data_IF_163135764718
#
_entry.id   IF_163135764718
#
_cell.length_a   1.000
_cell.length_b   1.000
_cell.length_c   1.000
_cell.angle_alpha   90.00
_cell.angle_beta   90.00
_cell.angle_gamma   90.00
#
_symmetry.space_group_name_H-M   'P 1'
#
loop_
_entity.id
_entity.type
_entity.pdbx_description
1 polymer ?
#
# COMPACT_ATOMS: atom_id res chain seq x y z
N UNK A 1 6.58 -2.49 -15.16
CA UNK A 1 6.27 -3.17 -14.14
C UNK A 1 5.19 -4.15 -13.81
N UNK A 2 3.96 -2.77 -13.48
CA UNK A 2 2.37 -3.44 -13.85
C UNK A 2 1.81 -2.44 -14.52
N UNK A 3 0.72 -3.31 -15.29
CA UNK A 3 -0.04 -2.17 -16.14
C UNK A 3 -1.71 -2.90 -15.97
N UNK A 4 -2.29 -1.73 -16.41
CA UNK A 4 -3.89 -2.10 -16.00
C UNK A 4 -4.17 -1.49 -17.18
N UNK A 5 -5.25 -2.19 -18.12
CA UNK A 5 -6.03 -1.80 -19.19
C UNK A 5 -7.24 -1.94 -19.13
N UNK A 6 -8.48 -0.60 -19.18
CA UNK A 6 -9.60 -0.78 -19.09
C UNK A 6 -10.38 -1.80 -17.72
N UNK A 7 -9.14 -1.55 -16.87
CA UNK A 7 -9.85 -2.26 -15.69
C UNK A 7 -11.51 -2.01 -15.07
N UNK A 8 -12.42 -3.17 -14.32
CA UNK A 8 -13.33 -2.39 -14.20
C UNK A 8 -13.42 -3.44 -12.94
N UNK A 9 -13.65 -3.02 -11.67
CA UNK A 9 -14.35 -4.03 -10.85
C UNK A 9 -15.04 -3.62 -9.71
N UNK A 10 -15.75 -5.09 -9.19
CA UNK A 10 -16.96 -4.90 -8.33
C UNK A 10 -17.48 -5.73 -7.15
N UNK A 11 -17.60 -5.52 -5.78
CA UNK A 11 -18.14 -6.38 -5.06
C UNK A 11 -19.55 -7.40 -5.46
N UNK A 12 -19.49 -8.90 -5.21
CA UNK A 12 -21.08 -9.25 -5.61
C UNK A 12 -21.70 -8.01 -4.83
N UNK A 13 -22.65 -8.15 -5.55
CA UNK A 13 -24.05 -7.45 -4.99
C UNK A 13 -23.72 -5.86 -5.10
N UNK A 14 -22.75 -5.31 -5.00
CA UNK A 14 -22.45 -4.04 -4.74
C UNK A 14 -21.97 -2.90 -6.20
N UNK A 15 -21.99 -1.78 -5.81
CA UNK A 15 -21.88 -1.33 -7.29
C UNK A 15 -20.60 -1.11 -7.56
N UNK A 16 -20.16 -0.42 -9.00
CA UNK A 16 -18.74 -0.49 -9.54
C UNK A 16 -17.79 0.19 -8.37
N UNK A 17 -16.88 -0.46 -8.10
CA UNK A 17 -15.51 0.38 -6.87
C UNK A 17 -14.22 0.92 -8.33
N UNK A 18 -14.44 0.58 -9.02
CA UNK A 18 -13.48 0.88 -10.10
C UNK A 18 -13.46 0.62 -11.80
N UNK A 19 -14.08 1.93 -12.49
CA UNK A 19 -14.56 1.89 -13.37
C UNK A 19 -13.75 2.05 -14.97
N UNK A 20 -13.49 1.35 -15.80
CA UNK A 20 -11.85 1.30 -16.88
C UNK A 20 -11.22 2.21 -16.79
N UNK A 21 -10.07 1.75 -15.38
CA UNK A 21 -9.51 2.51 -15.07
C UNK A 21 -8.28 1.75 -15.80
N UNK A 22 -7.02 2.51 -16.72
CA UNK A 22 -6.09 2.27 -17.25
C UNK A 22 -4.74 3.00 -16.33
N UNK A 23 -4.22 2.61 -16.07
CA UNK A 23 -2.56 2.71 -15.22
C UNK A 23 -1.68 1.88 -15.43
N UNK A 24 -0.37 2.43 -15.38
CA UNK A 24 1.14 1.87 -15.68
C UNK A 24 2.06 2.41 -14.99
N UNK A 25 2.58 1.53 -14.04
CA UNK A 25 4.01 1.76 -12.88
C UNK A 25 4.97 1.07 -13.61
N UNK A 26 6.31 2.03 -13.62
CA UNK A 26 7.11 1.20 -14.54
C UNK A 26 8.02 0.76 -13.08
N UNK A 27 9.03 0.10 -13.37
CA UNK A 27 10.43 -0.29 -12.86
C UNK A 27 11.00 0.93 -11.91
N UNK A 28 11.16 1.06 -10.36
CA UNK A 28 11.97 2.22 -10.02
C UNK A 28 10.60 3.17 -9.53
N UNK A 29 9.91 3.32 -9.97
CA UNK A 29 8.54 4.27 -9.94
C UNK A 29 8.20 4.48 -8.24
N UNK A 30 8.16 5.99 -7.35
CA UNK A 30 7.29 5.72 -5.87
C UNK A 30 6.09 6.29 -6.49
N UNK A 31 4.77 5.48 -6.73
CA UNK A 31 3.75 6.17 -6.94
C UNK A 31 2.78 6.27 -5.45
N UNK A 32 2.06 7.44 -5.58
CA UNK A 32 1.76 7.39 -4.16
C UNK A 32 0.07 7.36 -4.57
N UNK A 33 -0.87 6.50 -4.05
CA UNK A 33 -2.47 6.74 -4.64
C UNK A 33 -3.34 7.47 -3.36
N UNK A 34 -3.60 8.18 -3.20
CA UNK A 34 -4.87 9.41 -2.68
C UNK A 34 -5.78 9.41 -2.86
N UNK A 35 -6.93 9.59 -2.28
CA UNK A 35 -8.14 9.46 -2.01
C UNK A 35 -8.96 9.39 -0.96
N UNK A 36 -10.29 9.25 -0.49
CA UNK A 36 -10.75 9.06 0.29
C UNK A 36 -10.79 7.71 0.73
N UNK A 37 -11.64 7.59 2.36
CA UNK A 37 -11.97 6.12 2.51
C UNK A 37 -13.06 6.03 1.73
N UNK A 38 -13.07 4.56 1.15
CA UNK A 38 -13.57 3.65 0.26
C UNK A 38 -13.94 4.24 -1.42
N UNK A 39 -12.83 4.76 -1.59
CA UNK A 39 -12.48 5.14 -3.01
C UNK A 39 -12.25 4.05 -4.27
N UNK A 40 -11.16 2.80 -3.37
CA UNK A 40 -11.32 2.10 -4.14
C UNK A 40 -9.74 1.73 -3.97
N UNK A 41 -8.97 2.43 -3.10
CA UNK A 41 -7.25 2.21 -3.12
C UNK A 41 -7.16 0.58 -2.83
N UNK A 42 -7.74 0.41 -1.74
CA UNK A 42 -7.00 -1.21 -1.46
C UNK A 42 -7.73 -1.82 -2.42
N UNK A 43 -8.80 -2.12 -2.73
CA UNK A 43 -9.30 -2.54 -3.99
C UNK A 43 -8.30 -3.01 -5.12
N UNK A 44 -7.73 -1.39 -5.59
CA UNK A 44 -6.89 -1.37 -6.72
C UNK A 44 -5.34 -1.82 -6.62
N UNK A 45 -4.65 -2.33 -4.94
CA UNK A 45 -3.83 -2.20 -4.42
C UNK A 45 -4.14 -4.03 -4.90
N UNK A 46 -4.71 -4.29 -4.31
CA UNK A 46 -5.53 -6.06 -4.54
C UNK A 46 -5.43 -6.87 -5.83
N UNK A 47 -6.36 -6.10 -6.95
CA UNK A 47 -6.03 -5.97 -8.05
C UNK A 47 -4.67 -5.96 -8.47
N UNK A 48 -3.62 -5.03 -8.05
CA UNK A 48 -2.15 -5.26 -8.57
C UNK A 48 -1.63 -6.43 -8.30
N UNK A 49 -1.59 -6.89 -6.91
CA UNK A 49 -1.44 -7.81 -6.45
C UNK A 49 -1.93 -9.34 -7.03
N UNK A 50 -2.86 -9.15 -8.30
CA UNK A 50 -3.71 -10.68 -8.28
C UNK A 50 -4.91 -11.27 -7.61
N UNK A 51 -4.66 -10.37 -6.48
CA UNK A 51 -5.55 -11.07 -5.35
C UNK A 51 -7.46 -10.93 -5.44
N UNK A 52 -7.33 -10.17 -6.67
CA UNK A 52 -8.45 -9.96 -7.36
C UNK A 52 -8.35 -10.23 -9.35
N UNK A 53 -9.13 -10.88 -9.24
CA UNK A 53 -9.29 -10.37 -11.10
C UNK A 53 -10.34 -9.44 -11.73
N UNK A 54 -10.36 -8.61 -12.49
CA UNK A 54 -10.87 -7.68 -13.25
C UNK A 54 -12.21 -8.74 -13.73
N UNK A 55 -12.89 -7.91 -13.40
CA UNK A 55 -14.67 -8.19 -14.05
C UNK A 55 -13.84 -8.00 -15.50
N UNK A 56 -13.81 -6.56 -15.85
CA UNK A 56 -13.54 -6.22 -17.32
C UNK A 56 -11.84 -5.66 -17.26
N UNK A 57 -11.32 -5.68 -18.58
CA UNK A 57 -9.86 -5.32 -18.80
C UNK A 57 -9.11 -6.60 -18.62
N UNK A 58 -7.30 -6.00 -18.24
CA UNK A 58 -6.52 -7.25 -18.29
C UNK A 58 -5.70 -5.97 -17.33
N UNK A 59 -4.91 -6.80 -16.55
CA UNK A 59 -4.00 -6.82 -15.46
C UNK A 59 -2.69 -7.56 -16.26
N UNK A 60 -1.27 -6.48 -16.39
CA UNK A 60 -0.24 -7.30 -16.84
C UNK A 60 1.25 -7.20 -15.77
N UNK A 61 1.97 -8.21 -15.62
CA UNK A 61 2.99 -8.14 -15.00
C UNK A 61 4.51 -8.22 -16.08
N UNK A 62 5.09 -7.40 -15.91
CA UNK A 62 6.36 -7.37 -16.74
C UNK A 62 5.73 -7.80 -18.40
N UNK A 63 4.52 -7.15 -18.76
CA UNK A 63 4.27 -8.08 -20.45
C UNK A 63 3.73 -8.80 -20.44
N UNK A 64 3.18 -9.49 -19.38
CA UNK A 64 2.60 -10.64 -19.50
C UNK A 64 0.88 -10.50 -18.37
N UNK A 65 0.23 -10.99 -18.94
CA UNK A 65 -1.18 -11.13 -18.54
C UNK A 65 -1.48 -11.80 -17.18
N UNK A 66 -1.50 -11.45 -15.95
CA UNK A 66 -1.90 -11.82 -15.31
C UNK A 66 -3.44 -12.45 -15.29
N UNK A 67 -3.70 -13.51 -14.75
CA UNK A 67 -5.18 -14.33 -15.14
C UNK A 67 -5.28 -15.28 -13.53
N UNK A 68 -6.38 -15.92 -13.53
CA UNK A 68 -6.62 -16.97 -12.69
C UNK A 68 -5.92 -18.63 -12.82
N UNK A 69 -5.86 -18.31 -14.51
CA UNK A 69 -5.31 -19.36 -15.10
C UNK A 69 -3.73 -19.23 -14.90
N UNK A 70 -2.83 -18.42 -15.30
CA UNK A 70 -1.36 -18.30 -15.51
C UNK A 70 -1.16 -18.12 -13.94
N UNK A 71 -1.51 -17.55 -13.05
CA UNK A 71 -1.75 -18.08 -11.46
C UNK A 71 -1.59 -19.76 -10.82
N UNK A 72 -2.41 -20.05 -11.41
CA UNK A 72 -1.98 -21.62 -11.66
C UNK A 72 -0.99 -22.52 -11.48
N UNK A 73 0.11 -21.97 -12.53
CA UNK A 73 1.37 -22.62 -12.92
C UNK A 73 2.07 -22.28 -11.88
N UNK A 74 2.89 -23.04 -11.10
CA UNK A 74 3.44 -23.15 -10.04
C UNK A 74 4.69 -21.81 -9.59
N UNK A 75 5.59 -22.45 -11.30
CA UNK A 75 7.03 -21.69 -11.03
C UNK A 75 6.81 -19.62 -11.18
N UNK A 76 6.02 -19.55 -11.76
CA UNK A 76 5.58 -18.07 -12.71
C UNK A 76 4.23 -17.85 -11.23
N UNK A 77 3.74 -18.05 -10.27
CA UNK A 77 3.20 -18.02 -9.20
C UNK A 77 4.08 -17.43 -8.05
N UNK A 78 4.89 -18.55 -7.73
CA UNK A 78 5.89 -18.18 -7.25
C UNK A 78 6.78 -17.13 -7.39
N UNK A 79 7.02 -16.98 -8.58
CA UNK A 79 7.80 -15.60 -8.65
C UNK A 79 7.23 -14.76 -8.95
N UNK A 80 5.76 -14.47 -9.20
CA UNK A 80 5.23 -13.48 -8.82
C UNK A 80 4.90 -12.98 -7.66
N UNK A 81 4.44 -13.58 -6.56
CA UNK A 81 4.31 -13.76 -5.11
C UNK A 81 5.38 -13.33 -4.62
N UNK A 82 6.41 -13.70 -5.03
CA UNK A 82 8.13 -13.12 -4.58
C UNK A 82 8.09 -11.56 -4.83
N UNK A 83 8.16 -11.50 -5.96
CA UNK A 83 8.25 -10.34 -6.20
C UNK A 83 7.32 -9.08 -6.03
N UNK A 84 6.46 -9.34 -5.78
CA UNK A 84 4.93 -8.44 -5.68
C UNK A 84 4.35 -8.47 -4.47
N UNK A 85 4.50 -8.03 -3.35
CA UNK A 85 3.80 -8.23 -2.38
C UNK A 85 3.04 -7.26 -1.74
N UNK A 86 1.89 -7.44 -0.81
CA UNK A 86 1.00 -5.96 -0.46
C UNK A 86 0.94 -5.99 0.63
N UNK A 87 1.35 -5.11 1.92
CA UNK A 87 0.86 -4.70 2.94
C UNK A 87 -0.44 -4.56 2.94
N UNK A 88 -1.57 -4.79 3.85
CA UNK A 88 -2.76 -4.54 4.11
C UNK A 88 -3.38 -3.86 5.38
N UNK A 89 -3.88 -3.08 5.15
CA UNK A 89 -4.27 -2.12 5.72
C UNK A 89 -4.76 -2.70 7.15
N UNK A 90 -4.93 -3.74 7.82
CA UNK A 90 -5.38 -4.11 9.39
C UNK A 90 -4.18 -5.82 8.65
N UNK A 91 -2.77 -5.30 9.22
CA UNK A 91 -1.55 -6.38 9.54
C UNK A 91 -2.54 -7.85 10.32
N UNK A 92 -3.23 -7.80 11.27
CA UNK A 92 -3.75 -8.99 11.77
C UNK A 92 -3.62 -9.82 10.63
N UNK A 93 -4.70 -9.71 9.42
CA UNK A 93 -5.14 -10.27 8.55
C UNK A 93 -3.75 -11.34 8.22
N UNK A 94 -2.82 -10.82 8.07
CA UNK A 94 -1.72 -11.32 7.55
C UNK A 94 -1.03 -12.49 8.36
N UNK A 95 -1.38 -12.20 9.91
CA UNK A 95 0.09 -12.68 10.49
C UNK A 95 -0.70 -13.53 11.82
N UNK A 96 -0.06 -15.09 11.34
CA UNK A 96 -1.32 -16.45 11.72
C UNK A 96 -0.22 -17.80 12.21
N UNK A 97 1.83 -17.43 12.27
CA UNK A 97 2.25 -18.46 12.86
C UNK A 97 2.07 -18.03 14.41
N UNK A 98 2.76 -18.66 15.01
CA UNK A 98 2.74 -18.95 16.53
C UNK A 98 3.80 -18.29 17.14
N UNK A 99 4.51 -17.76 16.53
CA UNK A 99 5.44 -16.71 16.80
C UNK A 99 5.91 -15.80 15.99
N UNK A 100 6.28 -15.15 16.35
CA UNK A 100 7.15 -13.30 15.42
C UNK A 100 8.43 -14.27 14.50
N UNK A 101 9.13 -14.94 14.65
CA UNK A 101 9.90 -15.42 14.49
C UNK A 101 9.22 -16.48 13.15
N UNK A 102 8.34 -17.28 13.66
CA UNK A 102 7.96 -17.72 12.46
C UNK A 102 7.06 -17.04 11.25
N UNK A 103 6.55 -15.92 12.07
CA UNK A 103 5.94 -15.34 10.70
C UNK A 103 7.03 -14.52 10.16
N UNK A 104 7.96 -14.04 10.35
CA UNK A 104 9.02 -13.62 9.62
C UNK A 104 10.03 -14.88 8.85
N UNK A 105 10.25 -15.82 9.22
CA UNK A 105 10.58 -17.34 8.41
C UNK A 105 9.54 -17.67 7.12
N UNK A 106 8.38 -17.51 7.47
CA UNK A 106 7.17 -18.34 6.89
C UNK A 106 7.77 -17.37 5.20
N UNK A 107 7.62 -16.74 4.62
CA UNK A 107 7.69 -16.36 3.08
C UNK A 107 9.28 -16.77 2.78
N UNK A 108 9.96 -16.63 3.29
CA UNK A 108 11.30 -17.25 3.12
C UNK A 108 11.50 -18.59 2.91
N UNK A 109 10.85 -19.14 3.99
CA UNK A 109 10.42 -20.77 3.89
C UNK A 109 9.93 -21.39 2.53
N UNK A 110 8.66 -20.82 2.33
CA UNK A 110 7.85 -21.07 1.25
C UNK A 110 8.89 -21.06 0.02
N UNK A 111 9.21 -19.95 -0.04
CA UNK A 111 9.85 -19.39 -1.22
C UNK A 111 11.66 -20.48 -1.67
N UNK A 112 11.77 -21.42 -0.77
CA UNK A 112 13.49 -21.96 -0.33
C UNK A 112 14.35 -20.75 -0.77
N UNK A 113 14.21 -19.96 0.16
CA UNK A 113 15.29 -18.83 0.52
C UNK A 113 16.35 -19.63 0.96
N UNK A 114 17.55 -19.95 0.84
CA UNK A 114 19.02 -20.15 1.52
C UNK A 114 19.29 -19.60 3.31
N UNK A 115 19.11 -18.00 3.00
CA UNK A 115 19.32 -17.20 4.33
C UNK A 115 18.48 -17.28 5.15
N UNK A 116 17.10 -17.95 5.33
CA UNK A 116 15.87 -17.65 6.18
C UNK A 116 16.60 -17.00 7.62
N UNK A 117 17.70 -17.41 8.52
CA UNK A 117 17.76 -17.18 9.60
C UNK A 117 18.95 -15.44 9.51
N UNK A 118 19.54 -15.20 8.72
CA UNK A 118 19.99 -14.29 8.71
C UNK A 118 18.92 -13.13 7.90
N UNK A 119 17.91 -13.25 7.47
CA UNK A 119 16.54 -12.17 6.70
C UNK A 119 15.85 -12.04 8.55
N UNK A 120 15.33 -12.78 9.40
CA UNK A 120 14.90 -13.02 10.52
C UNK A 120 15.51 -11.86 11.72
N UNK A 121 17.03 -12.14 11.74
CA UNK A 121 17.75 -10.96 12.30
C UNK A 121 18.03 -10.03 11.67
N UNK A 122 17.80 -9.34 10.80
CA UNK A 122 18.26 -8.25 10.06
C UNK A 122 16.98 -8.01 10.10
N UNK A 123 15.76 -8.35 9.84
CA UNK A 123 14.48 -7.23 10.17
C UNK A 123 13.89 -6.87 11.63
N UNK A 124 14.66 -8.30 12.55
CA UNK A 124 13.71 -8.30 13.76
C UNK A 124 14.49 -7.06 14.50
N UNK A 125 15.97 -6.97 14.33
CA UNK A 125 16.69 -6.08 14.45
C UNK A 125 16.35 -4.52 14.13
N UNK A 126 16.67 -4.34 12.62
CA UNK A 126 15.49 -3.02 12.08
C UNK A 126 14.54 -2.47 12.74
N UNK A 127 13.60 -3.28 12.80
CA UNK A 127 11.96 -3.23 13.50
C UNK A 127 12.30 -3.36 15.39
N UNK A 128 13.20 -3.36 15.98
CA UNK A 128 13.31 -3.57 16.99
C UNK A 128 12.10 -4.30 18.12
N UNK A 129 11.89 -6.08 16.84
CA UNK A 129 10.97 -7.28 17.38
C UNK A 129 12.54 -7.94 17.69
N UNK A 130 13.64 -7.90 18.28
CA UNK A 130 14.59 -8.83 18.71
C UNK A 130 14.34 -9.54 19.74
N UNK A 131 13.76 -8.58 21.04
CA UNK A 131 13.11 -9.05 22.07
C UNK A 131 11.86 -10.04 22.38
N UNK A 132 11.21 -10.11 20.61
CA UNK A 132 9.85 -10.45 20.91
C UNK A 132 9.51 -11.81 19.75
N UNK A 133 10.58 -12.05 19.93
CA UNK A 133 10.89 -12.53 18.77
C UNK A 133 10.27 -14.46 19.33
N UNK A 134 10.07 -14.90 20.34
CA UNK A 134 9.66 -16.33 20.57
C UNK A 134 8.04 -15.80 21.11
N UNK A 135 7.55 -14.09 20.73
CA UNK A 135 6.32 -13.93 21.65
C UNK A 135 5.14 -14.55 20.66
N UNK A 136 3.92 -14.77 20.79
CA UNK A 136 3.39 -14.88 19.69
C UNK A 136 2.27 -13.78 18.94
N UNK A 137 2.56 -13.34 17.78
CA UNK A 137 2.18 -12.22 17.01
C UNK A 137 0.58 -11.70 17.71
N UNK A 138 -0.50 -12.24 18.31
CA UNK A 138 -1.59 -12.05 19.00
C UNK A 138 -1.48 -11.29 20.31
N UNK A 139 -0.20 -11.16 20.96
CA UNK A 139 0.05 -10.31 22.03
C UNK A 139 0.94 -8.88 21.34
N UNK A 140 1.49 -8.86 20.18
CA UNK A 140 1.76 -7.56 19.89
C UNK A 140 0.79 -6.44 19.71
N UNK A 141 1.40 -5.20 20.52
CA UNK A 141 0.45 -3.94 20.15
C UNK A 141 0.08 -3.88 18.70
N UNK A 142 -0.52 -2.70 18.30
CA UNK A 142 -1.05 -2.41 16.68
C UNK A 142 -0.05 -2.28 15.99
N UNK A 143 1.19 -1.10 16.60
CA UNK A 143 2.48 -0.77 15.90
C UNK A 143 3.10 -2.11 15.96
N UNK A 144 3.71 -2.44 16.36
CA UNK A 144 4.47 -3.85 16.58
C UNK A 144 3.96 -5.06 15.27
N UNK A 145 2.42 -5.08 15.31
CA UNK A 145 1.96 -6.21 14.16
C UNK A 145 2.46 -5.32 12.52
N UNK A 146 2.36 -4.31 12.81
CA UNK A 146 2.46 -3.38 11.63
C UNK A 146 3.68 -3.46 11.07
N UNK A 147 5.15 -3.33 11.88
CA UNK A 147 6.51 -3.44 12.12
C UNK A 147 6.23 -5.09 11.46
N UNK A 148 5.79 -5.95 12.57
CA UNK A 148 6.32 -7.49 11.94
C UNK A 148 5.42 -7.66 10.80
N UNK A 149 4.29 -7.21 10.11
CA UNK A 149 3.77 -7.65 8.85
C UNK A 149 4.62 -6.86 7.76
N UNK A 150 5.28 -5.71 7.75
CA UNK A 150 6.16 -5.27 6.92
C UNK A 150 7.84 -6.02 7.05
N UNK A 151 8.11 -6.73 8.04
CA UNK A 151 9.34 -6.93 8.47
C UNK A 151 9.09 -8.47 7.32
N UNK A 152 7.95 -8.88 7.47
CA UNK A 152 7.94 -10.31 6.63
C UNK A 152 7.79 -9.97 5.21
N UNK A 153 7.33 -8.80 4.75
CA UNK A 153 7.23 -8.22 3.50
C UNK A 153 8.37 -8.05 2.69
N UNK A 154 8.98 -7.30 3.41
CA UNK A 154 10.46 -6.83 3.63
C UNK A 154 11.42 -7.98 3.26
N UNK A 155 11.36 -9.01 4.03
CA UNK A 155 12.53 -10.47 4.45
C UNK A 155 12.39 -11.03 2.48
N UNK A 156 10.96 -10.99 2.06
CA UNK A 156 11.46 -11.41 0.65
C UNK A 156 12.53 -10.85 -0.45
N UNK A 157 12.75 -9.41 -0.12
CA UNK A 157 13.44 -8.79 -0.99
C UNK A 157 12.67 -8.60 -2.08
N UNK A 158 11.41 -8.10 -2.00
CA UNK A 158 10.33 -7.93 -3.64
C UNK A 158 10.86 -6.48 -4.25
N UNK A 159 10.64 -6.48 -5.47
CA UNK A 159 10.75 -5.79 -6.47
C UNK A 159 9.54 -4.64 -6.90
N UNK A 160 8.26 -5.04 -6.43
CA UNK A 160 7.07 -4.01 -6.52
C UNK A 160 7.01 -4.59 -4.73
N UNK A 161 6.37 -3.22 -3.77
CA UNK A 161 6.13 -3.00 -2.75
C UNK A 161 4.60 -1.98 -3.20
N UNK A 162 3.11 -2.94 -2.68
CA UNK A 162 2.02 -2.33 -2.67
C UNK A 162 1.78 -2.05 -1.38
N UNK A 163 1.59 -1.10 -0.88
CA UNK A 163 1.31 -0.63 0.78
C UNK A 163 -0.13 0.30 0.59
N UNK A 164 -1.05 -0.28 1.53
CA UNK A 164 -2.04 -0.02 2.10
C UNK A 164 -2.10 0.42 3.48
N UNK A 165 -2.25 2.12 3.31
CA UNK A 165 -2.09 2.57 4.74
C UNK A 165 -0.76 2.21 5.64
N UNK A 166 0.23 2.21 5.39
CA UNK A 166 1.68 2.01 5.71
C UNK A 166 2.02 2.28 7.03
N UNK A 167 1.35 3.87 7.44
CA UNK A 167 2.37 4.44 8.43
C UNK A 167 1.06 4.44 9.77
N UNK A 168 -0.57 3.78 9.41
CA UNK A 168 -1.29 3.92 10.18
C UNK A 168 -0.79 2.75 11.37
N UNK A 169 -1.32 3.01 12.97
CA UNK A 169 -0.80 2.32 14.13
C UNK A 169 1.13 2.62 14.40
N UNK A 170 1.78 3.33 13.53
CA UNK A 170 2.77 3.55 13.89
C UNK A 170 3.60 4.61 14.37
N UNK A 171 4.23 4.59 15.53
CA UNK A 171 5.07 5.85 16.06
C UNK A 171 5.52 6.70 15.48
N UNK A 172 6.32 8.21 15.69
CA UNK A 172 6.58 8.89 14.64
C UNK A 172 8.25 8.42 14.28
N UNK A 173 8.72 7.49 15.23
CA UNK A 173 10.26 7.33 14.85
C UNK A 173 10.49 6.14 13.94
N UNK A 174 8.94 5.58 14.05
CA UNK A 174 8.98 3.79 12.94
C UNK A 174 8.12 4.57 11.47
N UNK A 175 7.40 5.55 11.57
CA UNK A 175 7.21 6.21 10.08
C UNK A 175 8.18 7.06 9.51
N UNK A 176 9.37 7.60 10.32
CA UNK A 176 10.46 8.10 10.01
C UNK A 176 11.45 7.37 9.37
N UNK A 177 11.92 6.31 10.03
CA UNK A 177 12.44 5.16 9.37
C UNK A 177 11.61 4.48 8.04
N UNK A 178 10.48 4.77 7.85
CA UNK A 178 9.63 3.72 6.83
C UNK A 178 9.95 4.58 5.85
N UNK A 179 9.73 5.90 5.98
CA UNK A 179 10.12 6.63 5.11
C UNK A 179 11.54 6.80 3.94
N UNK A 180 12.40 6.77 5.71
CA UNK A 180 13.83 6.65 4.76
C UNK A 180 14.44 5.38 3.74
N UNK A 181 14.02 4.05 4.31
CA UNK A 181 13.76 2.63 4.13
C UNK A 181 13.05 2.63 2.65
N UNK A 182 11.97 3.11 2.47
CA UNK A 182 11.27 3.25 0.84
C UNK A 182 11.79 3.92 0.22
N UNK A 183 12.58 5.58 0.40
CA UNK A 183 13.13 6.49 -0.67
C UNK A 183 14.16 6.11 -1.29
N UNK A 184 15.10 5.42 0.04
CA UNK A 184 16.35 5.21 -0.77
C UNK A 184 16.51 3.62 -0.68
N UNK A 185 14.89 2.78 -1.50
CA UNK A 185 15.44 1.70 -2.48
C UNK A 185 15.04 2.34 -3.36
N UNK A 186 15.44 0.76 -4.45
CA UNK A 186 15.66 1.05 -6.12
C UNK A 186 14.22 0.32 -5.81
N UNK A 187 13.40 -0.42 -5.08
CA UNK A 187 12.35 -0.80 -5.20
C UNK A 187 11.29 -0.18 -6.15
N UNK A 188 10.25 -0.21 -6.66
CA UNK A 188 8.90 -0.03 -7.27
C UNK A 188 7.94 -0.20 -6.10
N UNK A 189 7.25 0.99 -5.74
CA UNK A 189 6.24 1.28 -4.75
C UNK A 189 5.07 2.09 -5.25
N UNK A 190 3.95 1.06 -4.49
CA UNK A 190 2.81 2.28 -4.70
C UNK A 190 2.21 2.06 -3.22
N UNK A 191 2.02 3.44 -2.72
CA UNK A 191 1.38 3.07 -1.40
C UNK A 191 0.09 3.93 -1.60
N UNK A 192 -0.62 3.52 -1.22
CA UNK A 192 -2.40 4.17 -0.84
C UNK A 192 -2.31 4.93 0.52
N UNK A 193 -2.52 5.98 0.44
CA UNK A 193 -2.85 6.58 1.54
C UNK A 193 -3.62 7.91 1.96
N UNK A 194 -4.36 8.53 2.62
CA UNK A 194 -4.77 9.31 2.64
C UNK A 194 -3.75 10.83 3.39
N UNK A 195 -3.18 10.15 4.17
CA UNK A 195 -2.08 11.37 4.73
C UNK A 195 -1.28 12.16 3.78
N UNK A 196 -1.98 13.30 3.39
CA UNK A 196 -0.88 14.44 2.89
C UNK A 196 0.35 14.65 3.15
N UNK A 197 0.78 14.33 4.07
CA UNK A 197 2.12 14.93 4.28
C UNK A 197 3.22 14.08 4.60
N UNK A 198 2.72 12.63 4.66
CA UNK A 198 3.02 11.20 3.89
C UNK A 198 3.31 10.80 2.60
N UNK A 199 2.32 11.21 2.42
CA UNK A 199 2.16 11.37 0.43
C UNK A 199 3.41 12.08 -0.23
N UNK A 200 3.58 13.20 0.41
CA UNK A 200 4.42 14.58 -0.25
C UNK A 200 6.13 13.89 0.30
N UNK A 201 6.30 13.33 0.93
CA UNK A 201 7.74 12.64 1.67
C UNK A 201 8.06 11.30 0.52
N UNK A 202 6.94 10.22 0.43
CA UNK A 202 7.26 9.00 -0.37
C UNK A 202 7.38 9.54 -2.12
N UNK A 203 6.24 10.17 -2.29
CA UNK A 203 5.93 9.91 -3.59
C UNK A 203 6.58 11.31 -4.79
N UNK A 204 6.77 10.72 -5.85
CA UNK A 204 7.06 11.78 -7.08
C UNK A 204 6.14 11.98 -7.72
N UNK A 205 5.34 10.48 -8.20
CA UNK A 205 3.96 10.46 -8.74
C UNK A 205 2.84 10.41 -8.07
N UNK A 206 1.87 11.13 -8.17
CA UNK A 206 0.42 10.33 -7.33
C UNK A 206 -0.48 10.52 -8.51
N UNK A 207 -1.28 9.46 -8.24
CA UNK A 207 -2.69 9.24 -9.01
C UNK A 207 -3.66 9.55 -7.38
N UNK A 208 -4.60 10.11 -7.79
CA UNK A 208 -6.09 10.63 -7.01
C UNK A 208 -6.69 10.00 -7.52
N UNK A 209 -7.40 9.57 -7.45
CA UNK A 209 -8.74 8.59 -6.88
C UNK A 209 -9.85 9.11 -6.68
N UNK A 210 -10.71 9.33 -6.90
CA UNK A 210 -11.97 10.16 -6.58
C UNK A 210 -13.24 8.87 -6.18
N UNK A 211 -14.19 9.66 -5.33
CA UNK A 211 -15.14 8.82 -5.01
C UNK A 211 -15.70 7.54 -5.68
N UNK A 212 -15.62 7.44 -6.80
CA UNK A 212 -16.33 6.54 -7.41
C UNK A 212 -15.49 5.46 -8.78
N UNK A 213 -14.11 5.92 -7.88
CA UNK A 213 -12.77 5.12 -8.29
C UNK A 213 -12.15 4.99 -9.58
N UNK A 214 -12.48 6.95 -10.07
CA UNK A 214 -11.95 7.26 -11.40
C UNK A 214 -11.09 7.61 -11.23
N UNK A 215 -9.75 8.22 -11.50
CA UNK A 215 -8.73 8.79 -11.76
C UNK A 215 -8.98 10.45 -12.17
N UNK A 216 -8.62 10.92 -11.28
CA UNK A 216 -9.08 12.33 -11.42
C UNK A 216 -7.68 13.06 -11.48
N UNK A 217 -6.49 12.29 -10.96
CA UNK A 217 -5.33 13.39 -11.61
C UNK A 217 -4.58 12.01 -11.69
N UNK A 218 -3.35 12.29 -12.49
CA UNK A 218 -1.98 11.07 -12.35
C UNK A 218 -1.09 12.63 -13.07
N UNK A 219 0.31 12.39 -12.12
CA UNK A 219 1.07 13.67 -12.69
C UNK A 219 2.06 14.02 -10.84
N UNK A 220 2.72 14.25 -10.93
CA UNK A 220 3.53 15.31 -10.23
C UNK A 220 2.97 15.33 -8.93
N UNK A 221 3.48 14.94 -7.70
CA UNK A 221 3.00 15.10 -6.59
C UNK A 221 2.54 16.16 -6.01
N UNK A 222 3.72 17.54 -6.33
CA UNK A 222 3.65 18.63 -5.71
C UNK A 222 2.47 19.48 -6.81
N UNK A 223 1.76 19.01 -7.91
CA UNK A 223 0.24 19.44 -8.83
C UNK A 223 -0.52 18.72 -7.95
N UNK A 224 -0.91 17.51 -7.51
CA UNK A 224 -1.43 17.40 -6.98
C UNK A 224 -1.89 17.98 -5.52
N UNK A 225 -0.89 18.02 -4.73
CA UNK A 225 -1.37 18.50 -3.18
C UNK A 225 -0.99 20.29 -3.06
N UNK A 226 -0.88 21.19 -4.35
CA UNK A 226 -1.22 22.28 -4.37
C UNK A 226 -2.79 22.30 -5.34
N UNK A 227 -3.05 21.38 -5.33
CA UNK A 227 -4.43 21.62 -6.42
C UNK A 227 -5.88 21.33 -5.31
N UNK A 228 -6.10 22.53 -4.49
CA UNK A 228 -7.30 22.10 -3.40
C UNK A 228 -8.44 22.17 -4.22
N UNK A 229 -8.96 22.18 -4.94
CA UNK A 229 -10.29 21.82 -5.77
C UNK A 229 -10.36 20.31 -6.28
N UNK A 230 -8.80 20.29 -6.91
CA UNK A 230 -8.34 18.39 -6.73
C UNK A 230 -8.64 17.53 -5.78
N UNK A 231 -8.35 18.19 -4.80
CA UNK A 231 -8.28 17.69 -3.19
C UNK A 231 -9.76 17.09 -2.22
N UNK A 232 -10.36 18.67 -2.63
CA UNK A 232 -11.97 18.75 -2.22
C UNK A 232 -12.42 17.56 -2.73
N UNK A 233 -12.36 17.97 -4.63
CA UNK A 233 -13.27 16.49 -5.09
C UNK A 233 -12.79 15.52 -5.02
N UNK A 234 -11.40 14.82 -4.31
CA UNK A 234 -11.41 13.78 -3.83
C UNK A 234 -11.71 13.46 -2.83
N UNK A 235 -12.42 14.33 -2.05
CA UNK A 235 -12.80 14.05 -0.39
C UNK A 235 -11.88 13.68 0.65
N UNK A 236 -10.72 14.54 0.30
CA UNK A 236 -9.29 14.33 1.10
C UNK A 236 -9.11 15.55 1.98
N UNK A 237 -9.97 16.89 1.56
CA UNK A 237 -10.51 18.50 1.92
C UNK A 237 -11.22 18.66 2.12
N UNK A 238 -11.79 19.53 3.29
CA UNK A 238 -13.03 20.49 3.63
C UNK A 238 -12.50 21.71 3.73
N UNK A 239 -13.75 22.53 3.26
CA UNK A 239 -13.54 23.53 4.18
C UNK A 239 -14.73 24.53 5.14
N UNK A 240 -14.10 24.62 6.31
CA UNK A 240 -14.59 24.79 7.21
C UNK A 240 -15.01 26.34 7.32
N UNK A 241 -16.60 26.61 7.61
CA UNK A 241 -16.51 28.45 7.98
C UNK A 241 -16.73 28.13 9.73
N UNK A 242 -15.69 28.93 10.29
CA UNK A 242 -15.57 29.41 11.51
C UNK A 242 -16.21 30.72 11.74
N UNK A 243 -16.93 30.86 12.63
CA UNK A 243 -16.95 32.29 13.22
C UNK A 243 -16.57 32.75 14.52
N UNK A 244 -15.39 33.79 14.69
CA UNK A 244 -14.63 34.21 16.09
C UNK A 244 -15.66 35.17 15.98
N UNK A 245 -16.02 35.76 17.18
CA UNK A 245 -17.23 36.95 17.04
C UNK A 245 -18.03 37.37 15.87
N UNK A 246 -18.03 38.46 15.14
CA UNK A 246 -18.40 39.42 14.07
C UNK A 246 -18.08 38.60 12.57
N UNK A 247 -16.75 38.48 12.81
CA UNK A 247 -16.26 37.87 11.22
C UNK A 247 -16.17 36.53 11.42
N UNK A 248 -16.64 35.95 9.75
CA UNK A 248 -16.58 34.62 9.72
C UNK A 248 -15.29 34.87 8.20
N UNK A 249 -14.67 33.57 8.36
CA UNK A 249 -13.64 33.56 7.65
C UNK A 249 -13.54 31.79 7.56
N UNK A 250 -13.13 31.23 6.11
CA UNK A 250 -13.36 30.30 5.41
C UNK A 250 -12.06 29.88 6.11
N UNK A 251 -11.64 28.73 6.14
CA UNK A 251 -10.04 28.03 6.06
C UNK A 251 -10.61 26.41 5.11
N UNK A 252 -9.10 25.87 4.72
CA UNK A 252 -8.98 23.99 3.92
C UNK A 252 -8.45 23.60 5.41
N UNK A 253 -8.93 22.38 5.77
CA UNK A 253 -8.35 21.40 6.57
C UNK A 253 -8.18 20.12 5.88
N UNK A 254 -7.08 19.42 6.04
CA UNK A 254 -6.79 18.48 5.32
C UNK A 254 -7.37 17.36 6.82
N UNK A 255 -8.04 16.44 6.15
CA UNK A 255 -8.42 15.02 7.53
C UNK A 255 -7.26 14.35 7.79
N UNK A 256 -6.82 15.14 9.03
CA UNK A 256 -5.39 14.20 9.64
C UNK A 256 -6.21 14.19 10.95
N UNK A 257 -7.07 13.14 11.17
CA UNK A 257 -8.12 13.00 12.36
C UNK A 257 -7.27 11.29 12.74
N UNK A 258 -6.73 11.74 13.77
CA UNK A 258 -5.96 10.31 14.49
C UNK A 258 -7.28 9.66 15.57
#
# INVERSE_FOLDING_TARGET
MIELREVSFRWPDEPVVLEKLSLHIRPGEKVVLLGANGCGKSTLLKLMNGLLDPEQGALFWKGEQITRQSMRQEGRTATFRRSCVLLFQHPEAMLFNPTVRDELAYGPRQLGLSDVEARIARWADELALTALLDKPPFLLSGGQKQKLALGCLLALDPELLLLDEPSTSLDPATVGWLVDTLIHSDRTLVIATHNLSLAAELGERCIVLGLQGQILFDGPIRMALSGVSLLESAGLTHRHKHRHGKVAHAHVHAHDWE
#
